data_IF_816182634801
#
_entry.id   IF_816182634801
#
_cell.length_a   1.000
_cell.length_b   1.000
_cell.length_c   1.000
_cell.angle_alpha   90.00
_cell.angle_beta   90.00
_cell.angle_gamma   90.00
#
_symmetry.space_group_name_H-M   'P 1'
#
loop_
_entity.id
_entity.type
_entity.pdbx_description
1 polymer ?
#
# COMPACT_ATOMS: atom_id res chain seq x y z
N UNK A 1 8.93 -4.47 -5.55
CA UNK A 1 9.34 -4.35 -4.63
C UNK A 1 8.95 -2.59 -4.48
N UNK A 2 7.96 -2.52 -3.50
CA UNK A 2 7.17 -0.98 -3.11
C UNK A 2 8.19 -0.21 -2.00
N UNK A 3 9.37 0.64 -2.60
CA UNK A 3 9.97 1.47 -1.94
C UNK A 3 9.83 2.12 -0.86
N UNK A 4 10.56 2.63 -0.12
CA UNK A 4 10.47 3.82 1.20
C UNK A 4 10.11 4.81 0.62
N UNK A 5 10.36 5.65 -0.93
CA UNK A 5 9.54 6.65 -0.85
C UNK A 5 8.27 6.85 -1.47
N UNK A 6 7.65 5.11 -1.96
CA UNK A 6 6.27 5.33 -2.07
C UNK A 6 5.67 5.52 -1.14
N UNK A 7 6.60 4.20 -0.02
CA UNK A 7 5.41 4.31 1.72
C UNK A 7 5.58 5.26 2.36
N UNK A 8 6.52 5.94 2.23
CA UNK A 8 6.51 7.79 2.95
C UNK A 8 5.62 8.71 2.27
N UNK A 9 5.11 8.32 1.04
CA UNK A 9 4.33 9.43 0.41
C UNK A 9 3.13 9.17 0.30
N UNK A 10 2.42 7.89 0.54
CA UNK A 10 1.05 8.09 0.76
C UNK A 10 0.64 7.87 2.21
N UNK A 11 1.24 7.48 3.17
CA UNK A 11 1.61 7.78 4.44
C UNK A 11 1.46 9.03 4.77
N UNK A 12 2.36 10.11 3.84
CA UNK A 12 2.47 11.66 4.32
C UNK A 12 0.85 12.37 3.88
N UNK A 13 0.86 11.89 2.76
CA UNK A 13 -0.75 12.22 2.09
C UNK A 13 -2.03 11.93 2.92
N UNK A 14 -1.72 10.41 3.73
CA UNK A 14 -2.92 10.64 4.47
C UNK A 14 -3.00 11.17 5.85
N UNK A 15 -1.27 11.40 6.28
CA UNK A 15 -1.42 12.28 7.55
C UNK A 15 -1.64 13.53 7.42
N UNK A 16 -1.66 13.94 6.37
CA UNK A 16 -2.43 15.09 6.34
C UNK A 16 -4.22 15.22 5.48
N UNK A 17 -4.58 14.12 5.62
CA UNK A 17 -6.09 14.24 5.47
C UNK A 17 -6.40 14.15 3.68
N UNK A 18 -5.19 14.00 3.27
CA UNK A 18 -5.59 14.14 1.21
C UNK A 18 -6.02 12.82 0.91
N UNK A 19 -5.89 11.88 1.12
CA UNK A 19 -6.62 10.66 0.98
C UNK A 19 -6.78 9.36 1.83
N UNK A 20 -7.64 8.60 2.05
CA UNK A 20 -7.93 7.35 3.00
C UNK A 20 -6.78 6.83 2.53
N UNK A 21 -6.20 6.18 3.99
CA UNK A 21 -4.94 5.82 4.26
C UNK A 21 -5.07 3.83 3.76
N UNK A 22 -6.03 3.10 4.29
CA UNK A 22 -6.46 1.68 3.77
C UNK A 22 -6.59 1.74 2.38
N UNK A 23 -7.45 2.46 2.10
CA UNK A 23 -7.68 2.18 0.40
C UNK A 23 -6.65 2.41 0.08
N UNK A 24 -5.73 3.71 0.03
CA UNK A 24 -4.72 3.84 -0.97
C UNK A 24 -3.97 3.05 -1.06
N UNK A 25 -3.52 2.78 0.22
CA UNK A 25 -2.76 1.27 0.41
C UNK A 25 -2.57 0.29 0.24
N UNK A 26 -3.96 0.09 -0.41
CA UNK A 26 -4.35 -1.40 -1.06
C UNK A 26 -4.67 -1.15 -3.07
N UNK A 27 -4.52 0.11 -2.82
CA UNK A 27 -5.02 0.39 -4.55
C UNK A 27 -3.48 -0.08 -5.07
N UNK A 28 -2.50 0.78 -4.38
CA UNK A 28 -1.31 0.79 -4.81
C UNK A 28 -0.87 -0.77 -5.39
N UNK A 29 -1.16 -2.03 -3.84
CA UNK A 29 -0.43 -3.37 -3.61
C UNK A 29 -1.28 -3.80 -4.86
N UNK A 30 -2.77 -3.51 -5.29
CA UNK A 30 -3.40 -3.96 -6.45
C UNK A 30 -2.81 -4.24 -7.89
N UNK A 31 -2.54 -2.32 -8.08
CA UNK A 31 -1.81 -1.78 -8.64
C UNK A 31 -0.51 -2.80 -9.29
N UNK A 32 -0.08 -2.70 -8.39
CA UNK A 32 1.27 -3.59 -8.70
C UNK A 32 0.79 -5.14 -8.86
N UNK A 33 -0.24 -5.77 -8.38
CA UNK A 33 -0.62 -6.77 -8.40
C UNK A 33 -1.25 -7.29 -10.08
N UNK A 34 -1.53 -6.41 -10.41
CA UNK A 34 -2.37 -6.24 -11.51
C UNK A 34 -1.47 -5.71 -13.04
N UNK A 35 -0.37 -5.31 -12.47
CA UNK A 35 1.00 -4.95 -13.65
C UNK A 35 1.56 -6.47 -13.58
N UNK A 36 1.21 -7.64 -13.40
CA UNK A 36 1.94 -8.81 -13.16
C UNK A 36 2.43 -9.65 -12.67
N UNK A 37 2.78 -8.92 -11.04
CA UNK A 37 3.86 -8.96 -10.10
C UNK A 37 2.87 -9.98 -9.30
N UNK A 38 3.97 -11.15 -8.92
CA UNK A 38 3.32 -12.68 -8.45
C UNK A 38 3.65 -12.42 -6.44
N UNK A 39 4.91 -11.86 -6.74
CA UNK A 39 5.59 -11.34 -5.03
C UNK A 39 5.49 -9.51 -4.84
N UNK A 40 5.04 -8.88 -3.89
CA UNK A 40 5.76 -8.30 -3.52
C UNK A 40 5.63 -8.27 -1.98
N UNK A 41 6.92 -6.98 -2.13
CA UNK A 41 7.97 -6.41 -0.79
C UNK A 41 7.52 -5.36 -0.55
N UNK A 42 6.93 -5.02 1.07
CA UNK A 42 6.46 -4.01 1.37
C UNK A 42 6.36 -3.57 2.57
N UNK A 43 6.68 -2.39 3.34
CA UNK A 43 6.95 -2.47 4.37
C UNK A 43 5.34 -2.64 5.12
N UNK A 44 4.08 -2.51 4.58
CA UNK A 44 2.79 -2.51 4.64
C UNK A 44 2.20 -4.16 4.71
N UNK A 45 3.36 -4.91 4.74
CA UNK A 45 3.38 -6.55 4.42
C UNK A 45 1.92 -6.96 5.50
N UNK A 46 1.99 -6.58 6.90
CA UNK A 46 1.42 -7.51 8.04
C UNK A 46 0.02 -6.30 8.12
N UNK A 47 -0.12 -5.13 7.81
CA UNK A 47 -1.05 -4.03 7.39
C UNK A 47 -1.70 -4.93 6.50
N UNK A 48 -1.59 -4.90 5.57
CA UNK A 48 -2.46 -5.20 4.11
C UNK A 48 -3.21 -6.96 4.22
N UNK A 49 -2.14 -7.51 4.84
CA UNK A 49 -2.67 -9.20 5.50
C UNK A 49 -3.68 -8.95 6.63
N UNK A 50 -3.83 -8.08 7.28
CA UNK A 50 -4.50 -7.50 8.12
C UNK A 50 -6.20 -7.16 7.80
N UNK A 51 -6.08 -6.21 6.68
CA UNK A 51 -7.27 -5.85 5.48
C UNK A 51 -7.70 -7.14 4.48
N UNK A 52 -6.82 -8.00 4.47
CA UNK A 52 -7.73 -8.97 3.06
C UNK A 52 -7.69 -9.95 4.36
N UNK A 53 -7.91 -9.93 5.58
CA UNK A 53 -8.28 -11.14 6.36
C UNK A 53 -9.82 -11.16 6.62
N UNK A 54 -10.25 -9.33 6.32
CA UNK A 54 -11.63 -9.18 6.75
C UNK A 54 -12.59 -9.35 6.08
#
# INVERSE_FOLDING_TARGET
YQVSGEYSMISAAAQNGWIDREKAIMDSLYGIRRAGADIILTYWAVEAAGLLAR
#
